data_IF_314718566020
#
_entry.id   IF_314718566020
#
_cell.length_a   1.000
_cell.length_b   1.000
_cell.length_c   1.000
_cell.angle_alpha   90.00
_cell.angle_beta   90.00
_cell.angle_gamma   90.00
#
_symmetry.space_group_name_H-M   'P 1'
#
loop_
_entity.id
_entity.type
_entity.pdbx_description
1 polymer ?
#
# COMPACT_ATOMS: atom_id res chain seq x y z
N UNK A 1 17.19 -0.82 48.75
CA UNK A 1 17.52 -0.79 47.34
C UNK A 1 16.54 -0.57 45.79
N UNK A 2 15.75 0.55 46.12
CA UNK A 2 15.03 0.31 45.09
C UNK A 2 15.33 0.21 43.74
N UNK A 3 15.35 -0.27 42.89
CA UNK A 3 16.04 0.28 41.27
C UNK A 3 14.92 0.34 40.50
N UNK A 4 15.18 1.85 40.46
CA UNK A 4 14.09 2.71 39.44
C UNK A 4 14.87 2.44 38.02
N UNK A 5 14.47 1.73 37.25
CA UNK A 5 14.30 1.30 35.88
C UNK A 5 13.22 2.06 34.69
N UNK A 6 13.37 2.93 34.75
CA UNK A 6 12.27 3.51 33.26
C UNK A 6 13.46 4.49 32.56
N UNK A 7 14.10 4.06 31.81
CA UNK A 7 14.76 5.17 30.44
C UNK A 7 13.58 4.02 29.33
N UNK A 8 12.68 4.58 29.26
CA UNK A 8 11.69 4.37 28.00
C UNK A 8 11.14 5.51 27.35
N UNK A 9 11.16 5.51 26.19
CA UNK A 9 10.49 6.41 24.95
C UNK A 9 9.29 7.36 25.29
N UNK A 10 8.56 8.27 26.15
CA UNK A 10 7.21 8.32 26.15
C UNK A 10 6.64 8.43 24.81
N UNK A 11 5.38 8.04 24.80
CA UNK A 11 4.89 8.27 23.10
C UNK A 11 5.20 7.28 22.23
N UNK A 12 5.41 5.98 22.49
CA UNK A 12 5.83 5.37 21.38
C UNK A 12 4.22 4.84 21.16
N UNK A 13 3.94 4.42 19.74
CA UNK A 13 2.38 3.91 19.37
C UNK A 13 2.76 2.38 19.51
N UNK A 14 1.66 1.85 20.12
CA UNK A 14 1.60 0.70 20.67
C UNK A 14 0.67 -0.30 19.66
N UNK A 15 0.98 -1.71 19.09
CA UNK A 15 0.45 -2.34 17.97
C UNK A 15 -1.13 -2.19 17.70
N UNK A 16 -1.57 -1.65 18.96
CA UNK A 16 -2.74 -1.51 18.52
C UNK A 16 -3.62 -0.15 18.22
N UNK A 17 -2.40 0.61 18.51
CA UNK A 17 -2.87 2.09 17.58
C UNK A 17 -2.58 1.97 16.47
N UNK A 18 -1.61 1.05 15.67
CA UNK A 18 -1.22 0.64 14.18
C UNK A 18 -2.79 -0.21 13.89
N UNK A 19 -3.50 -0.66 14.43
CA UNK A 19 -4.74 -1.39 13.84
C UNK A 19 -5.68 -0.14 13.36
N UNK A 20 -5.52 0.92 14.07
CA UNK A 20 -6.77 1.81 14.10
C UNK A 20 -6.45 2.80 13.49
N UNK A 21 -4.98 3.09 13.34
CA UNK A 21 -4.96 3.81 12.13
C UNK A 21 -5.42 3.53 10.98
N UNK A 22 -4.92 5.02 9.52
CA UNK A 22 -5.87 4.78 8.65
C UNK A 22 -4.45 4.37 7.42
N UNK A 23 -4.08 3.36 6.70
CA UNK A 23 -3.14 3.25 5.37
C UNK A 23 -4.12 3.81 4.44
N UNK A 24 -2.81 4.38 3.59
CA UNK A 24 -3.00 5.42 2.46
C UNK A 24 -2.43 4.23 1.44
N UNK A 25 -2.86 3.25 0.54
CA UNK A 25 -2.04 2.80 -0.27
C UNK A 25 -2.24 3.34 -2.19
N UNK A 26 -0.84 3.72 -2.40
CA UNK A 26 -1.15 3.97 -3.77
C UNK A 26 -0.22 3.48 -4.49
N UNK A 27 -0.75 3.02 -5.84
CA UNK A 27 -0.03 1.36 -6.00
C UNK A 27 -0.65 1.22 -7.71
N UNK A 28 0.40 0.63 -8.24
CA UNK A 28 0.01 0.77 -9.86
C UNK A 28 0.45 1.50 -10.94
N UNK A 29 0.78 3.08 -10.36
CA UNK A 29 1.30 3.91 -11.16
C UNK A 29 2.60 3.34 -12.71
N UNK A 30 3.20 2.48 -11.30
CA UNK A 30 4.95 2.37 -12.43
C UNK A 30 4.15 1.19 -13.59
N UNK A 31 3.54 0.23 -12.91
CA UNK A 31 3.53 -0.84 -13.30
C UNK A 31 2.69 -0.54 -14.90
N UNK A 32 1.83 0.45 -15.10
CA UNK A 32 1.11 0.88 -15.99
C UNK A 32 2.17 1.78 -17.04
N UNK A 33 2.36 2.89 -16.33
CA UNK A 33 3.95 3.00 -16.96
C UNK A 33 4.71 2.66 -17.52
N UNK A 34 5.19 1.76 -17.09
CA UNK A 34 6.57 0.49 -17.56
C UNK A 34 5.33 -0.23 -18.82
N UNK A 35 4.20 -0.73 -18.80
CA UNK A 35 2.98 -1.25 -19.89
C UNK A 35 3.48 -0.79 -20.74
N UNK A 36 2.62 0.62 -20.49
CA UNK A 36 2.32 1.46 -21.96
C UNK A 36 3.89 1.87 -22.80
N UNK A 37 4.65 2.17 -21.64
CA UNK A 37 6.36 2.33 -22.73
C UNK A 37 6.35 1.51 -23.23
N UNK A 38 5.89 -0.12 -23.45
CA UNK A 38 6.97 -1.49 -23.66
C UNK A 38 5.87 -2.22 -24.66
N UNK A 39 4.04 -2.06 -24.50
CA UNK A 39 3.62 -2.84 -25.14
C UNK A 39 2.47 -1.83 -25.84
N UNK A 40 1.93 -2.83 -26.72
CA UNK A 40 0.57 -1.70 -27.39
C UNK A 40 -0.38 -1.37 -26.56
N UNK A 41 -1.28 -0.37 -26.66
CA UNK A 41 -2.38 0.11 -26.43
C UNK A 41 -3.55 -1.12 -25.77
N UNK A 42 -3.72 -2.59 -26.75
CA UNK A 42 -4.74 -3.37 -26.62
C UNK A 42 -4.15 -4.17 -25.81
N UNK A 43 -2.62 -4.68 -25.76
CA UNK A 43 -2.04 -5.47 -24.90
C UNK A 43 -1.66 -5.26 -23.76
N UNK A 44 -1.86 -3.76 -23.04
CA UNK A 44 -1.50 -3.16 -21.97
C UNK A 44 -3.41 -3.01 -21.17
N UNK A 45 -4.39 -3.12 -21.82
CA UNK A 45 -5.91 -3.69 -21.65
C UNK A 45 -5.88 -4.44 -20.84
N UNK A 46 -5.54 -5.49 -21.88
CA UNK A 46 -5.52 -7.18 -21.75
C UNK A 46 -4.63 -7.22 -20.26
N UNK A 47 -3.51 -6.67 -19.57
CA UNK A 47 -2.94 -6.68 -18.59
C UNK A 47 -3.04 -6.34 -17.05
N UNK A 48 -4.24 -5.17 -17.24
CA UNK A 48 -4.92 -4.53 -16.26
C UNK A 48 -5.91 -5.12 -15.26
N UNK A 49 -6.14 -6.56 -15.92
CA UNK A 49 -6.83 -7.81 -14.41
C UNK A 49 -5.79 -8.35 -13.54
N UNK A 50 -4.53 -8.69 -14.53
CA UNK A 50 -3.25 -8.93 -13.36
C UNK A 50 -2.84 -8.62 -12.37
N UNK A 51 -2.62 -7.01 -13.12
CA UNK A 51 -2.02 -5.33 -11.88
C UNK A 51 -3.22 -5.59 -10.70
N UNK A 52 -4.25 -5.78 -11.36
CA UNK A 52 -5.53 -5.31 -9.89
C UNK A 52 -6.09 -6.90 -9.35
N UNK A 53 -5.06 -7.78 -9.81
CA UNK A 53 -5.12 -9.02 -9.06
C UNK A 53 -4.10 -9.27 -8.14
N UNK A 54 -2.91 -8.91 -8.19
CA UNK A 54 -1.59 -8.09 -7.53
C UNK A 54 -1.82 -7.25 -6.50
N UNK A 55 -2.31 -6.06 -6.69
CA UNK A 55 -2.70 -5.16 -5.91
C UNK A 55 -3.44 -5.80 -4.91
N UNK A 56 -4.41 -6.16 -5.07
CA UNK A 56 -5.55 -7.01 -4.16
C UNK A 56 -4.92 -7.68 -3.27
N UNK A 57 -4.34 -8.92 -4.03
CA UNK A 57 -3.65 -9.73 -2.90
C UNK A 57 -2.29 -9.44 -1.89
N UNK A 58 -1.53 -8.11 -2.10
CA UNK A 58 -0.91 -7.48 -1.75
C UNK A 58 -1.54 -6.96 -0.78
N UNK A 59 -3.22 -6.16 -0.30
CA UNK A 59 -3.99 -5.63 0.25
C UNK A 59 -4.44 -6.45 1.27
N UNK A 60 -4.92 -7.98 0.64
CA UNK A 60 -4.82 -9.04 1.27
C UNK A 60 -4.08 -9.54 2.73
N UNK A 61 -2.50 -9.46 1.71
CA UNK A 61 -1.41 -9.69 3.02
C UNK A 61 -1.56 -8.59 4.38
N UNK A 62 -2.00 -7.31 3.45
CA UNK A 62 -1.04 -5.84 4.67
C UNK A 62 -2.85 -6.34 5.83
N UNK A 63 -3.51 -6.75 5.26
CA UNK A 63 -4.74 -7.46 6.14
C UNK A 63 -4.76 -8.35 6.80
N UNK A 64 -4.36 -9.20 6.54
CA UNK A 64 -4.50 -10.61 7.11
C UNK A 64 -3.13 -10.96 8.35
N UNK A 65 -1.88 -10.55 7.75
CA UNK A 65 -0.96 -10.36 8.07
C UNK A 65 -0.45 -9.07 9.53
N UNK A 66 -0.88 -8.01 8.50
CA UNK A 66 -0.77 -7.00 9.75
C UNK A 66 -1.37 -6.70 10.49
N UNK A 67 -3.02 -7.37 10.48
CA UNK A 67 -4.30 -6.91 11.05
C UNK A 67 -4.67 -5.45 11.20
N UNK A 68 -4.36 -5.13 9.83
CA UNK A 68 -4.98 -3.18 9.58
C UNK A 68 -6.80 -3.83 8.87
N UNK A 69 -7.14 -2.93 9.17
CA UNK A 69 -8.55 -2.61 8.78
C UNK A 69 -9.20 -1.30 8.31
N UNK A 70 -8.43 -0.68 8.15
CA UNK A 70 -8.60 0.71 7.78
C UNK A 70 -7.49 1.24 6.89
N UNK A 71 -8.06 1.32 5.29
CA UNK A 71 -7.67 1.58 4.01
C UNK A 71 -8.42 2.55 3.82
N UNK A 72 -7.57 3.21 2.83
CA UNK A 72 -7.53 4.54 1.99
C UNK A 72 -6.74 3.98 0.91
N UNK A 73 -7.38 3.73 -0.43
CA UNK A 73 -6.85 3.30 -1.72
C UNK A 73 -6.98 4.47 -2.99
N UNK A 74 -6.14 5.26 -3.50
CA UNK A 74 -5.47 5.73 -4.30
C UNK A 74 -5.81 4.65 -5.32
N UNK A 75 -6.55 5.42 -6.12
CA UNK A 75 -6.77 4.72 -7.56
C UNK A 75 -5.26 5.59 -8.53
N UNK A 76 -4.97 5.25 -9.74
CA UNK A 76 -3.89 5.38 -10.75
C UNK A 76 -4.32 6.76 -11.37
N UNK A 77 -3.40 7.37 -11.18
CA UNK A 77 -3.57 9.19 -11.87
C UNK A 77 -4.05 8.97 -13.64
N UNK A 78 -4.11 9.97 -13.86
CA UNK A 78 -4.08 9.66 -15.52
C UNK A 78 -3.28 9.84 -16.07
N UNK A 79 -2.95 8.92 -16.92
CA UNK A 79 -2.19 8.86 -17.99
C UNK A 79 -1.42 9.83 -18.66
N UNK A 80 -0.43 10.37 -18.97
CA UNK A 80 0.29 11.30 -20.01
C UNK A 80 0.24 12.88 -19.22
N UNK A 81 0.38 12.64 -17.72
CA UNK A 81 0.87 13.79 -16.79
C UNK A 81 2.20 13.42 -16.15
N UNK A 82 2.88 12.68 -16.36
CA UNK A 82 4.17 12.29 -15.60
C UNK A 82 5.29 13.00 -16.81
N UNK A 83 6.12 13.40 -16.34
CA UNK A 83 7.07 13.94 -17.40
C UNK A 83 7.72 13.27 -18.02
#
# INVERSE_FOLDING_TARGET
MHVDGKCGFKNLLREEDFKNVRYTIDIGQTDLEIAFSSSSYPEVIQKIPSFISEMRDAMRAIYYLGGVKNFWVHNTGPLGCLP
#
